data_IF_583844515369
#
_entry.id   IF_583844515369
#
_cell.length_a   1.000
_cell.length_b   1.000
_cell.length_c   1.000
_cell.angle_alpha   90.00
_cell.angle_beta   90.00
_cell.angle_gamma   90.00
#
_symmetry.space_group_name_H-M   'P 1'
#
loop_
_entity.id
_entity.type
_entity.pdbx_description
1 polymer ?
#
# COMPACT_ATOMS: atom_id res chain seq x y z
N UNK A 1 60.78 56.82 -12.28
CA UNK A 1 60.28 57.08 -13.36
C UNK A 1 58.93 57.18 -13.38
N UNK A 2 57.71 57.91 -13.69
CA UNK A 2 56.22 58.42 -13.42
C UNK A 2 55.95 58.36 -15.31
N UNK A 3 54.80 57.84 -16.02
CA UNK A 3 53.56 58.12 -16.33
C UNK A 3 52.75 56.70 -16.21
N UNK A 4 51.45 57.10 -15.54
CA UNK A 4 50.65 57.96 -15.61
C UNK A 4 49.18 57.97 -16.70
N UNK A 5 48.41 57.66 -16.33
CA UNK A 5 46.53 57.79 -16.49
C UNK A 5 46.17 57.59 -17.94
N UNK A 6 45.30 56.78 -18.48
CA UNK A 6 43.32 57.41 -17.84
C UNK A 6 42.58 56.13 -17.96
N UNK A 7 42.23 55.26 -17.42
CA UNK A 7 40.22 55.76 -16.99
C UNK A 7 39.53 55.59 -18.40
N UNK A 8 38.43 54.98 -17.89
CA UNK A 8 36.83 54.81 -19.04
C UNK A 8 36.89 54.37 -20.10
N UNK A 9 35.13 53.69 -20.02
CA UNK A 9 34.45 53.28 -20.94
C UNK A 9 33.45 52.30 -20.76
N UNK A 10 32.80 52.57 -19.92
CA UNK A 10 31.52 52.16 -19.17
C UNK A 10 30.28 52.83 -20.32
N UNK A 11 29.60 51.37 -21.13
CA UNK A 11 27.92 51.59 -21.46
C UNK A 11 27.27 50.62 -21.19
N UNK A 12 26.48 50.61 -20.34
CA UNK A 12 25.50 50.06 -19.59
C UNK A 12 24.04 50.62 -21.45
N UNK A 13 23.78 49.21 -21.56
CA UNK A 13 22.12 49.25 -22.19
C UNK A 13 21.89 47.72 -21.78
N UNK A 14 20.99 47.41 -20.83
CA UNK A 14 19.65 47.32 -20.97
C UNK A 14 18.76 46.46 -21.14
N UNK A 15 18.36 45.26 -20.24
CA UNK A 15 17.42 44.43 -20.65
C UNK A 15 16.85 43.92 -22.37
N UNK A 16 16.82 42.41 -21.66
CA UNK A 16 15.45 41.88 -21.56
C UNK A 16 15.56 40.34 -21.08
N UNK A 17 15.05 40.07 -20.24
CA UNK A 17 14.89 38.57 -19.42
C UNK A 17 13.50 38.11 -20.62
N UNK A 18 13.73 37.20 -20.50
CA UNK A 18 12.97 35.92 -21.02
C UNK A 18 13.43 34.44 -21.18
N UNK A 19 13.18 34.17 -19.85
CA UNK A 19 13.03 32.25 -19.97
C UNK A 19 12.76 31.62 -21.08
N UNK A 20 13.67 30.51 -21.08
CA UNK A 20 13.86 29.34 -21.84
C UNK A 20 13.93 28.03 -21.25
N UNK A 21 12.89 27.81 -20.54
CA UNK A 21 12.37 26.31 -19.60
C UNK A 21 13.24 25.59 -20.18
N UNK A 22 14.03 24.78 -18.63
CA UNK A 22 14.79 23.67 -18.93
C UNK A 22 13.54 22.96 -18.78
N UNK A 23 14.30 21.48 -19.84
CA UNK A 23 12.80 20.81 -20.22
C UNK A 23 13.20 19.47 -18.81
N UNK A 24 12.18 19.57 -18.00
CA UNK A 24 12.13 18.13 -16.89
C UNK A 24 11.84 17.26 -18.05
N UNK A 25 12.90 16.06 -17.88
CA UNK A 25 13.51 14.50 -18.31
C UNK A 25 12.27 14.20 -17.20
N UNK A 26 10.86 13.88 -17.21
CA UNK A 26 10.01 12.92 -16.09
C UNK A 26 10.77 11.93 -16.04
N UNK A 27 11.20 11.49 -15.09
CA UNK A 27 11.79 9.80 -14.78
C UNK A 27 10.69 9.51 -15.27
N UNK A 28 10.52 8.52 -16.28
CA UNK A 28 9.51 7.08 -16.17
C UNK A 28 9.61 6.35 -15.40
N UNK A 29 8.90 5.66 -14.31
CA UNK A 29 9.43 4.79 -13.01
C UNK A 29 8.70 3.75 -14.00
N UNK A 30 9.68 3.20 -14.18
CA UNK A 30 10.24 1.65 -14.80
C UNK A 30 8.49 0.99 -14.15
N UNK A 31 7.64 0.96 -15.08
CA UNK A 31 6.22 0.02 -14.66
C UNK A 31 6.49 -1.18 -14.81
N UNK A 32 7.41 -2.35 -14.01
CA UNK A 32 7.29 -3.46 -13.80
C UNK A 32 5.90 -4.40 -14.79
N UNK A 33 5.95 -4.79 -15.88
CA UNK A 33 5.05 -4.94 -16.35
C UNK A 33 3.88 -5.66 -15.42
N UNK A 34 2.92 -6.09 -15.31
CA UNK A 34 1.65 -6.67 -14.41
C UNK A 34 1.81 -8.08 -15.28
N UNK A 35 1.45 -9.13 -14.06
CA UNK A 35 1.66 -11.01 -14.35
C UNK A 35 0.96 -10.83 -14.95
N UNK A 36 0.26 -11.72 -15.83
CA UNK A 36 -0.58 -11.83 -16.95
C UNK A 36 -2.09 -12.43 -15.97
N UNK A 37 -3.14 -12.07 -16.00
CA UNK A 37 -3.88 -12.08 -15.40
C UNK A 37 -5.14 -13.00 -15.22
N UNK A 38 -5.95 -14.06 -14.77
CA UNK A 38 -6.54 -14.69 -14.94
C UNK A 38 -7.85 -14.06 -15.74
N UNK A 39 -8.36 -14.75 -16.22
CA UNK A 39 -10.07 -14.96 -17.09
C UNK A 39 -10.83 -14.26 -16.22
N UNK A 40 -11.48 -13.36 -16.26
CA UNK A 40 -12.58 -12.78 -15.27
C UNK A 40 -12.24 -11.89 -14.37
N UNK A 41 -10.59 -11.91 -14.45
CA UNK A 41 -10.48 -10.71 -13.39
C UNK A 41 -10.93 -9.27 -13.98
N UNK A 42 -11.44 -8.11 -12.24
CA UNK A 42 -12.20 -7.27 -12.68
C UNK A 42 -10.85 -5.86 -12.80
N UNK A 43 -10.34 -4.86 -13.60
CA UNK A 43 -9.46 -4.58 -12.96
C UNK A 43 -9.76 -2.87 -13.05
N UNK A 44 -9.32 -2.04 -11.72
CA UNK A 44 -10.06 -1.15 -11.31
C UNK A 44 -8.68 0.04 -11.08
N UNK A 45 -8.66 1.11 -12.46
CA UNK A 45 -7.69 2.11 -12.40
C UNK A 45 -8.08 3.15 -12.00
N UNK A 46 -7.55 3.79 -10.90
CA UNK A 46 -7.80 5.23 -10.04
C UNK A 46 -6.70 6.34 -10.26
N UNK A 47 -7.91 7.60 -11.28
CA UNK A 47 -6.79 8.43 -11.40
C UNK A 47 -6.18 9.10 -10.46
N UNK A 48 -4.80 9.11 -10.17
CA UNK A 48 -4.19 9.75 -9.37
C UNK A 48 -3.46 11.40 -9.27
N UNK A 49 -3.67 11.72 -10.78
CA UNK A 49 -2.88 12.94 -11.53
C UNK A 49 -3.55 14.29 -10.88
N UNK A 50 -3.10 15.38 -10.58
CA UNK A 50 -3.03 16.17 -10.12
C UNK A 50 -4.55 16.96 -9.48
N UNK A 51 -5.69 16.99 -10.34
CA UNK A 51 -7.22 17.50 -9.97
C UNK A 51 -7.79 16.17 -9.49
N UNK A 52 -7.47 14.96 -9.47
CA UNK A 52 -8.15 14.01 -8.92
C UNK A 52 -7.62 13.47 -7.37
N UNK A 53 -6.09 13.72 -7.40
CA UNK A 53 -5.58 13.34 -6.15
C UNK A 53 -5.86 14.55 -5.54
N UNK A 54 -5.79 15.90 -5.65
CA UNK A 54 -6.49 17.33 -4.51
C UNK A 54 -8.27 16.36 -4.36
N UNK A 55 -8.90 15.97 -4.90
CA UNK A 55 -10.55 15.77 -4.78
C UNK A 55 -10.25 14.04 -4.05
N UNK A 56 -9.39 13.79 -3.64
CA UNK A 56 -9.14 12.33 -2.50
C UNK A 56 -8.96 11.32 -3.71
N UNK A 57 -8.23 11.58 -4.70
CA UNK A 57 -8.24 10.45 -5.39
C UNK A 57 -7.23 9.15 -5.03
N UNK A 58 -6.32 9.78 -3.81
CA UNK A 58 -5.02 8.60 -3.52
C UNK A 58 -5.84 7.96 -2.41
N UNK A 59 -6.86 8.82 -1.54
CA UNK A 59 -7.39 8.20 -0.65
C UNK A 59 -8.61 7.05 -1.04
N UNK A 60 -9.35 7.41 -2.25
CA UNK A 60 -10.07 6.41 -2.85
C UNK A 60 -9.30 5.23 -3.44
N UNK A 61 -7.76 5.44 -4.26
CA UNK A 61 -6.89 4.17 -4.36
C UNK A 61 -6.69 3.39 -3.03
N UNK A 62 -6.49 4.16 -1.99
CA UNK A 62 -6.50 3.09 -0.52
C UNK A 62 -7.35 2.54 -0.49
N UNK A 63 -8.44 2.67 -0.30
CA UNK A 63 -9.88 2.38 0.08
C UNK A 63 -10.54 1.60 -1.03
N UNK A 64 -10.25 1.98 -2.10
CA UNK A 64 -10.62 0.37 -3.00
C UNK A 64 -9.60 -0.86 -3.16
N UNK A 65 -7.92 -0.82 -2.88
CA UNK A 65 -7.10 -1.58 -2.47
C UNK A 65 -7.73 -2.37 -1.52
N UNK A 66 -8.30 -1.10 -0.37
CA UNK A 66 -8.42 -2.12 0.94
C UNK A 66 -9.60 -2.64 1.39
N UNK A 67 -10.68 -2.88 0.27
CA UNK A 67 -11.95 -3.12 -0.40
C UNK A 67 -11.73 -4.40 -1.36
N UNK A 68 -10.81 -4.28 -2.08
CA UNK A 68 -10.78 -5.46 -3.30
C UNK A 68 -10.96 -6.87 -2.67
N UNK A 69 -11.67 -7.58 -3.47
CA UNK A 69 -11.82 -8.92 -2.99
C UNK A 69 -10.65 -9.85 -3.72
N UNK A 70 -9.81 -11.24 -4.00
CA UNK A 70 -9.05 -11.32 -4.45
C UNK A 70 -8.82 -11.51 -6.44
N UNK A 71 -10.42 -11.20 -6.84
CA UNK A 71 -10.21 -11.04 -8.21
C UNK A 71 -10.07 -9.89 -8.99
N UNK A 72 -10.15 -8.82 -7.82
CA UNK A 72 -9.90 -7.53 -8.23
C UNK A 72 -8.61 -6.61 -7.96
N UNK A 73 -8.41 -6.21 -9.34
CA UNK A 73 -7.14 -5.90 -8.93
C UNK A 73 -6.91 -4.02 -9.16
N UNK A 74 -6.72 -3.35 -8.12
CA UNK A 74 -6.77 -1.69 -8.27
C UNK A 74 -5.15 -1.44 -8.53
N UNK A 75 -5.53 -0.38 -9.49
CA UNK A 75 -3.77 0.24 -9.54
C UNK A 75 -4.11 1.78 -9.41
N UNK A 76 -3.47 2.62 -9.56
CA UNK A 76 -3.19 4.15 -9.76
C UNK A 76 -3.01 4.27 -11.61
N UNK A 77 -3.76 5.29 -12.13
CA UNK A 77 -3.12 6.07 -13.37
C UNK A 77 -3.25 6.80 -13.38
N UNK A 78 -2.93 7.28 -14.69
CA UNK A 78 -2.74 8.74 -15.29
C UNK A 78 -4.11 9.76 -15.38
N UNK A 79 -4.18 10.59 -16.30
CA UNK A 79 -5.35 11.28 -16.74
C UNK A 79 -6.39 10.52 -17.17
N UNK A 80 -7.46 10.36 -16.73
CA UNK A 80 -8.92 9.55 -17.60
C UNK A 80 -9.84 10.15 -18.35
N UNK A 81 -9.17 12.03 -18.59
CA UNK A 81 -9.82 12.88 -19.04
C UNK A 81 -11.19 12.92 -18.00
N UNK A 82 -12.09 14.19 -18.58
CA UNK A 82 -13.22 14.52 -17.71
C UNK A 82 -12.93 15.54 -16.30
N UNK A 83 -12.37 16.58 -16.32
CA UNK A 83 -12.27 17.06 -15.81
C UNK A 83 -13.21 17.81 -14.95
N UNK A 84 -13.10 18.00 -13.33
CA UNK A 84 -14.17 18.53 -13.32
C UNK A 84 -15.37 17.42 -12.38
N UNK A 85 -15.28 16.31 -12.63
CA UNK A 85 -15.60 15.39 -11.92
C UNK A 85 -15.32 14.14 -11.22
N UNK A 86 -13.82 14.46 -10.98
CA UNK A 86 -13.39 13.40 -10.36
C UNK A 86 -13.37 13.05 -8.69
N UNK A 87 -13.00 12.34 -7.75
CA UNK A 87 -12.19 11.43 -8.62
C UNK A 87 -12.67 10.42 -9.67
N UNK A 88 -11.90 10.17 -11.05
CA UNK A 88 -12.22 9.33 -11.94
C UNK A 88 -11.64 7.92 -11.56
N UNK A 89 -12.85 7.02 -12.23
CA UNK A 89 -12.23 5.51 -12.02
C UNK A 89 -12.21 4.62 -13.35
N UNK A 90 -11.72 3.93 -13.57
CA UNK A 90 -11.97 3.27 -15.03
C UNK A 90 -12.07 2.11 -14.54
N UNK A 91 -12.91 1.18 -14.84
CA UNK A 91 -13.27 -0.94 -14.72
C UNK A 91 -13.22 -0.89 -16.05
N UNK A 92 -12.50 -2.21 -15.67
CA UNK A 92 -12.82 -3.58 -16.60
C UNK A 92 -13.25 -4.92 -16.50
N UNK A 93 -14.12 -5.21 -17.55
CA UNK A 93 -15.01 -6.26 -16.73
C UNK A 93 -14.74 -7.44 -18.01
N UNK A 94 -14.23 -8.02 -18.35
CA UNK A 94 -14.66 -9.39 -19.48
C UNK A 94 -14.14 -8.75 -20.80
N UNK A 95 -13.19 -7.52 -20.96
CA UNK A 95 -12.85 -6.38 -21.86
C UNK A 95 -13.63 -5.54 -22.54
N UNK A 96 -14.75 -5.25 -21.45
CA UNK A 96 -15.56 -3.67 -21.40
C UNK A 96 -14.71 -2.94 -20.72
N UNK A 97 -14.57 -1.61 -20.70
CA UNK A 97 -14.15 -0.63 -20.17
C UNK A 97 -14.79 0.27 -19.89
N UNK A 98 -15.23 0.86 -18.92
CA UNK A 98 -16.20 2.25 -18.23
C UNK A 98 -15.25 2.72 -17.83
N UNK A 99 -15.51 4.50 -17.68
CA UNK A 99 -15.08 5.10 -17.09
C UNK A 99 -16.10 6.17 -15.97
N UNK A 100 -16.04 5.94 -14.25
CA UNK A 100 -16.84 6.57 -13.58
C UNK A 100 -16.29 7.65 -13.22
N UNK A 101 -17.22 9.00 -13.00
CA UNK A 101 -16.62 9.92 -12.13
C UNK A 101 -17.29 9.97 -10.53
N UNK A 102 -17.11 11.00 -10.48
CA UNK A 102 -17.58 11.33 -8.52
C UNK A 102 -17.11 10.31 -7.72
N UNK A 103 -16.14 9.37 -8.11
CA UNK A 103 -15.85 8.36 -6.81
C UNK A 103 -14.61 9.06 -6.01
N UNK A 104 -15.32 10.04 -5.21
CA UNK A 104 -14.52 10.54 -4.27
C UNK A 104 -14.27 10.37 -2.80
N UNK A 105 -15.13 9.38 -2.45
CA UNK A 105 -15.13 8.32 -0.92
C UNK A 105 -15.23 7.18 -1.14
N UNK A 106 -14.71 6.55 -0.07
CA UNK A 106 -14.57 5.04 0.04
C UNK A 106 -15.55 4.26 -0.24
N UNK A 107 -17.37 4.99 0.27
CA UNK A 107 -18.73 4.68 -0.15
C UNK A 107 -18.55 4.33 -1.26
N UNK A 108 -18.07 5.82 -1.93
CA UNK A 108 -18.78 5.84 -3.47
C UNK A 108 -17.90 4.25 -4.37
N UNK A 109 -16.61 4.14 -4.12
CA UNK A 109 -15.78 3.30 -4.22
C UNK A 109 -16.36 1.37 -4.13
N UNK A 110 -17.17 1.80 -3.08
CA UNK A 110 -17.63 0.15 -2.59
C UNK A 110 -18.46 -0.10 -3.14
N UNK A 111 -19.76 1.14 -3.58
CA UNK A 111 -20.54 0.73 -4.47
C UNK A 111 -20.47 0.59 -5.26
N UNK A 112 -19.50 1.35 -6.10
CA UNK A 112 -18.55 1.11 -7.59
C UNK A 112 -18.23 -0.51 -7.59
N UNK A 113 -17.81 -0.87 -6.58
CA UNK A 113 -17.39 -2.47 -6.40
C UNK A 113 -18.56 -3.50 -6.63
N UNK A 114 -19.58 -3.10 -5.44
CA UNK A 114 -20.69 -3.57 -5.39
C UNK A 114 -21.87 -3.88 -6.90
N UNK A 115 -21.97 -2.78 -7.56
CA UNK A 115 -22.02 -2.96 -9.02
C UNK A 115 -21.55 -3.16 -10.00
N UNK A 116 -20.34 -3.62 -9.81
CA UNK A 116 -19.49 -4.54 -10.63
C UNK A 116 -19.50 -5.77 -10.87
N UNK A 117 -19.16 -6.48 -9.22
CA UNK A 117 -19.18 -7.74 -8.77
C UNK A 117 -20.53 -8.14 -8.99
N UNK A 118 -22.12 -7.36 -8.50
CA UNK A 118 -22.97 -7.89 -8.17
C UNK A 118 -23.07 -7.43 -6.11
N UNK A 119 -24.50 -8.36 -5.66
CA UNK A 119 -24.48 -7.78 -4.29
C UNK A 119 -24.65 -8.81 -3.61
N UNK A 120 -24.26 -10.37 -4.62
CA UNK A 120 -24.40 -11.50 -4.35
C UNK A 120 -22.98 -12.01 -3.87
N UNK A 121 -21.94 -11.54 -4.21
CA UNK A 121 -20.45 -11.81 -4.60
C UNK A 121 -19.69 -10.83 -2.93
N UNK A 122 -19.99 -8.95 -3.51
CA UNK A 122 -19.72 -7.85 -2.54
C UNK A 122 -20.75 -7.43 -2.23
N UNK A 123 -20.56 -6.96 -0.72
CA UNK A 123 -21.12 -6.13 0.00
C UNK A 123 -21.00 -4.82 0.56
N UNK A 124 -21.12 -3.99 -0.05
CA UNK A 124 -20.71 -2.11 0.32
C UNK A 124 -20.30 -2.12 1.68
N UNK A 125 -21.79 -2.09 2.55
CA UNK A 125 -22.10 -1.55 3.69
C UNK A 125 -21.63 -2.70 4.55
N UNK A 126 -20.88 -4.02 4.96
CA UNK A 126 -20.15 -4.80 5.37
C UNK A 126 -18.73 -4.75 4.82
N UNK A 127 -18.20 -4.13 3.63
CA UNK A 127 -17.13 -3.90 3.10
C UNK A 127 -16.69 -2.97 3.83
N UNK A 128 -17.39 -1.63 3.96
CA UNK A 128 -16.97 -0.78 4.68
C UNK A 128 -16.74 -0.74 6.07
N UNK A 129 -17.77 -1.37 6.37
CA UNK A 129 -17.89 -1.74 8.29
C UNK A 129 -16.32 -2.44 8.53
N UNK A 130 -15.93 -3.12 7.58
CA UNK A 130 -14.68 -4.23 7.69
C UNK A 130 -13.81 -2.88 7.93
N UNK A 131 -13.58 -2.22 6.49
CA UNK A 131 -12.43 -1.35 6.19
C UNK A 131 -12.33 -0.74 7.94
N UNK A 132 -13.72 -0.18 7.93
CA UNK A 132 -13.24 1.04 9.06
C UNK A 132 -12.98 0.84 10.33
N UNK A 133 -13.32 -0.88 10.62
CA UNK A 133 -13.01 -1.61 12.20
C UNK A 133 -11.35 -1.52 11.62
N UNK A 134 -10.86 -1.92 10.81
CA UNK A 134 -9.36 -2.10 10.33
C UNK A 134 -8.54 -0.79 10.49
N UNK A 135 -8.81 -0.17 10.06
CA UNK A 135 -8.60 1.44 10.51
C UNK A 135 -8.59 2.17 11.64
N UNK A 136 -9.69 2.19 12.43
CA UNK A 136 -9.48 2.23 14.07
C UNK A 136 -8.51 1.09 15.04
N UNK A 137 -8.59 -0.10 14.11
CA UNK A 137 -7.89 -1.09 14.74
C UNK A 137 -6.09 -0.22 14.60
N UNK A 138 -5.93 -0.07 13.18
CA UNK A 138 -4.26 0.79 13.44
C UNK A 138 -4.17 1.80 13.96
N UNK A 139 -5.68 2.75 14.10
CA UNK A 139 -5.15 4.03 15.04
C UNK A 139 -4.83 3.38 16.26
N UNK A 140 -5.47 2.36 17.25
CA UNK A 140 -5.32 1.76 18.24
C UNK A 140 -4.05 1.34 18.54
N UNK A 141 -3.29 0.59 17.76
CA UNK A 141 -2.23 0.23 18.45
C UNK A 141 -1.41 1.03 17.75
N UNK A 142 -0.84 2.32 16.79
CA UNK A 142 -0.57 3.31 17.07
C UNK A 142 -0.61 3.91 18.51
N UNK A 143 -1.39 3.87 19.31
CA UNK A 143 -1.82 4.52 20.72
C UNK A 143 -1.33 3.38 21.51
N UNK A 144 -1.05 2.31 21.40
CA UNK A 144 -0.64 0.80 22.29
C UNK A 144 -2.16 0.28 22.86
N UNK A 145 -2.67 0.74 22.36
CA UNK A 145 -3.83 -0.12 23.00
C UNK A 145 -4.25 -1.17 21.85
N UNK A 146 -3.54 -2.35 21.97
CA UNK A 146 -3.43 -3.45 21.44
C UNK A 146 -4.56 -4.40 21.77
N UNK A 147 -5.18 -4.42 23.00
CA UNK A 147 -6.13 -5.67 23.38
C UNK A 147 -7.62 -4.56 22.46
N UNK A 148 -7.92 -3.38 22.24
CA UNK A 148 -8.91 -2.76 21.84
C UNK A 148 -8.88 -3.19 20.08
N UNK A 149 -7.44 -2.94 19.85
CA UNK A 149 -7.42 -3.42 18.27
C UNK A 149 -7.90 -4.81 17.76
N UNK A 150 -7.51 -6.08 18.92
CA UNK A 150 -7.66 -7.22 18.76
C UNK A 150 -9.22 -7.36 18.71
N UNK A 151 -10.72 -6.99 19.32
CA UNK A 151 -11.91 -6.81 19.74
C UNK A 151 -12.41 -6.01 18.67
N UNK A 152 -11.67 -4.96 17.82
CA UNK A 152 -12.32 -4.51 16.71
C UNK A 152 -11.99 -5.47 15.39
N UNK A 153 -11.13 -6.48 15.46
CA UNK A 153 -10.15 -6.90 14.18
C UNK A 153 -11.02 -8.25 14.17
N UNK A 154 -11.54 -8.75 15.35
CA UNK A 154 -12.59 -10.02 15.53
C UNK A 154 -13.92 -9.89 14.90
N UNK A 155 -14.48 -8.69 15.27
CA UNK A 155 -15.68 -7.88 14.75
C UNK A 155 -16.12 -8.63 13.05
N UNK A 156 -14.87 -7.76 12.34
CA UNK A 156 -14.85 -7.88 11.20
C UNK A 156 -15.36 -9.47 10.48
N UNK A 157 -14.95 -10.75 11.22
CA UNK A 157 -14.86 -12.04 11.21
C UNK A 157 -16.51 -12.41 11.43
N UNK A 158 -17.44 -11.50 11.91
CA UNK A 158 -18.86 -11.42 11.76
C UNK A 158 -19.16 -10.74 11.20
N UNK A 159 -18.65 -10.01 10.22
CA UNK A 159 -19.42 -9.59 8.81
C UNK A 159 -19.12 -9.99 7.70
N UNK A 160 -20.43 -10.54 6.96
CA UNK A 160 -20.03 -10.76 5.62
C UNK A 160 -18.62 -10.15 4.63
N UNK A 161 -18.16 -9.56 4.89
CA UNK A 161 -17.01 -9.25 4.06
C UNK A 161 -15.99 -9.83 3.23
N UNK A 162 -16.00 -10.29 2.15
CA UNK A 162 -14.41 -10.67 1.79
C UNK A 162 -13.61 -10.10 1.07
N UNK A 163 -13.57 -8.81 0.90
CA UNK A 163 -12.66 -7.84 0.68
C UNK A 163 -11.50 -7.74 1.44
N UNK A 164 -10.38 -7.63 1.23
CA UNK A 164 -8.82 -7.12 1.89
C UNK A 164 -8.99 -7.62 3.23
N UNK A 165 -8.95 -9.02 3.52
CA UNK A 165 -9.28 -10.32 4.57
C UNK A 165 -7.62 -10.14 4.69
N UNK A 166 -6.46 -10.17 3.70
CA UNK A 166 -5.61 -10.23 3.76
C UNK A 166 -4.72 -9.25 4.44
N UNK A 167 -5.00 -8.29 4.81
CA UNK A 167 -5.03 -7.07 5.16
C UNK A 167 -5.12 -7.09 7.04
N UNK A 168 -6.37 -7.63 7.05
CA UNK A 168 -7.37 -8.25 8.48
C UNK A 168 -6.73 -8.67 9.56
N UNK A 169 -6.06 -9.94 8.21
CA UNK A 169 -5.52 -11.57 9.48
C UNK A 169 -3.47 -10.60 9.45
N UNK A 170 -3.48 -9.28 8.51
CA UNK A 170 -2.33 -9.12 8.62
C UNK A 170 -1.93 -8.02 9.91
N UNK A 171 -3.26 -7.32 10.06
CA UNK A 171 -3.24 -6.23 11.49
C UNK A 171 -3.46 -6.93 12.53
N UNK A 172 -4.58 -8.17 12.51
CA UNK A 172 -4.46 -8.90 13.54
C UNK A 172 -3.16 -10.07 14.02
N UNK A 173 -2.20 -10.32 13.49
CA UNK A 173 -1.21 -10.71 13.78
C UNK A 173 -0.23 -9.66 13.98
N UNK A 174 0.13 -8.55 13.78
CA UNK A 174 0.84 -7.76 14.28
C UNK A 174 0.39 -7.18 15.80
N UNK A 175 -1.07 -7.21 15.96
CA UNK A 175 -1.88 -6.68 17.17
C UNK A 175 -1.39 -8.11 18.10
N UNK A 176 -1.32 -9.37 17.67
CA UNK A 176 -1.29 -10.44 18.83
C UNK A 176 0.23 -10.25 19.22
N UNK A 177 1.01 -10.22 18.31
CA UNK A 177 2.55 -10.04 18.26
C UNK A 177 2.92 -9.00 19.32
N UNK A 178 1.80 -7.97 19.43
CA UNK A 178 2.29 -6.96 20.77
C UNK A 178 1.17 -6.99 21.98
N UNK A 179 0.52 -7.78 21.76
CA UNK A 179 0.05 -8.91 23.43
C UNK A 179 0.54 -9.93 23.70
N UNK A 180 1.39 -10.89 22.64
CA UNK A 180 2.48 -12.11 22.94
C UNK A 180 1.86 -12.89 22.82
N UNK A 181 0.66 -12.65 22.16
CA UNK A 181 -0.04 -14.12 21.58
C UNK A 181 1.06 -14.10 20.25
N UNK A 182 1.88 -15.29 20.43
CA UNK A 182 2.50 -15.35 19.13
C UNK A 182 1.96 -16.54 18.16
N UNK A 183 1.54 -17.52 18.64
CA UNK A 183 0.77 -18.97 18.21
C UNK A 183 0.00 -18.41 17.20
N UNK A 184 -1.01 -17.22 18.19
CA UNK A 184 -2.37 -16.82 17.08
C UNK A 184 -1.60 -15.95 15.76
N UNK A 185 -0.60 -14.78 15.91
CA UNK A 185 0.11 -14.40 15.56
C UNK A 185 0.91 -15.21 14.16
N UNK A 186 1.41 -16.19 14.25
CA UNK A 186 1.54 -17.52 13.45
C UNK A 186 0.57 -17.48 12.32
N UNK A 187 -0.66 -18.31 13.16
CA UNK A 187 -1.42 -18.30 12.22
C UNK A 187 -2.42 -17.42 10.88
N UNK A 188 -2.27 -15.81 11.86
CA UNK A 188 -3.00 -15.20 11.17
C UNK A 188 -2.07 -14.90 10.15
N UNK A 189 -0.51 -14.87 10.03
CA UNK A 189 0.08 -14.21 8.96
C UNK A 189 0.42 -15.48 8.21
N UNK A 190 0.20 -16.88 8.18
CA UNK A 190 0.29 -17.80 7.48
C UNK A 190 -1.36 -17.59 6.91
N UNK A 191 -2.31 -17.40 7.10
CA UNK A 191 -3.57 -17.35 6.41
C UNK A 191 -3.58 -15.91 5.61
N UNK A 192 -3.16 -14.93 6.13
CA UNK A 192 -2.55 -14.05 5.14
C UNK A 192 -2.57 -14.34 3.94
N UNK A 193 -1.16 -15.12 3.88
CA UNK A 193 -0.12 -15.69 3.18
C UNK A 193 -0.94 -16.46 2.18
N UNK A 194 -2.08 -17.37 2.66
CA UNK A 194 -2.82 -18.35 1.80
C UNK A 194 -3.90 -17.43 1.16
N UNK A 195 -4.35 -16.34 1.60
CA UNK A 195 -5.15 -15.14 1.07
C UNK A 195 -3.97 -14.97 -0.14
N UNK A 196 -3.45 -14.04 -0.06
CA UNK A 196 -2.35 -13.65 -0.99
C UNK A 196 -0.87 -13.81 -0.71
N UNK A 197 -0.67 -14.55 -1.68
CA UNK A 197 0.44 -15.38 -1.20
C UNK A 197 1.80 -14.35 -1.55
N UNK A 198 1.75 -13.45 -2.56
CA UNK A 198 2.67 -12.36 -3.09
C UNK A 198 3.04 -11.00 -2.09
N UNK A 199 2.38 -11.24 -0.68
CA UNK A 199 1.82 -10.55 0.40
C UNK A 199 2.82 -10.18 1.71
N UNK A 200 4.10 -8.97 1.06
CA UNK A 200 5.23 -9.43 1.67
C UNK A 200 5.26 -9.12 3.20
N UNK A 201 4.02 -8.39 3.60
CA UNK A 201 3.89 -7.86 4.97
C UNK A 201 3.77 -9.19 5.66
N UNK A 202 2.87 -9.67 4.90
CA UNK A 202 2.28 -11.36 6.21
C UNK A 202 3.70 -12.34 6.19
N UNK A 203 4.49 -12.16 4.69
CA UNK A 203 5.88 -12.94 5.07
C UNK A 203 7.17 -12.40 6.05
N UNK A 204 7.04 -11.00 6.48
CA UNK A 204 7.70 -10.61 7.23
C UNK A 204 6.98 -10.47 8.64
N UNK A 205 5.52 -10.75 8.64
CA UNK A 205 4.95 -10.86 10.41
C UNK A 205 5.52 -12.54 10.60
N UNK A 206 5.17 -13.38 9.43
CA UNK A 206 5.45 -15.10 9.64
C UNK A 206 6.94 -14.98 10.67
N UNK A 207 7.49 -14.26 10.24
CA UNK A 207 9.44 -14.17 10.66
C UNK A 207 9.27 -13.37 11.97
N UNK A 208 8.64 -12.58 12.08
CA UNK A 208 8.85 -11.90 13.61
C UNK A 208 7.83 -12.62 14.34
N UNK A 209 6.59 -13.70 14.02
CA UNK A 209 6.50 -14.11 15.15
C UNK A 209 6.95 -15.42 14.78
N UNK A 210 7.65 -16.44 14.08
CA UNK A 210 8.74 -17.24 14.48
C UNK A 210 10.11 -17.22 15.13
N UNK A 211 10.29 -15.55 14.86
CA UNK A 211 11.57 -15.25 15.90
C UNK A 211 11.24 -14.77 17.30
N UNK A 212 9.77 -14.83 17.71
CA UNK A 212 9.36 -14.32 19.45
C UNK A 212 9.20 -15.82 19.78
N UNK A 213 8.81 -16.65 18.82
CA UNK A 213 9.03 -18.35 19.16
C UNK A 213 10.43 -18.57 19.35
N UNK A 214 11.24 -18.11 19.13
CA UNK A 214 12.59 -18.87 18.86
C UNK A 214 13.24 -19.58 18.00
N UNK A 215 12.21 -19.74 16.92
CA UNK A 215 12.40 -20.39 15.74
C UNK A 215 13.61 -20.12 14.92
N UNK A 216 14.72 -19.29 15.20
CA UNK A 216 15.26 -18.34 14.45
C UNK A 216 15.68 -18.89 12.92
N UNK A 217 15.61 -20.55 12.46
CA UNK A 217 15.88 -20.74 11.47
C UNK A 217 14.89 -20.52 10.29
N UNK A 218 13.74 -20.85 10.98
CA UNK A 218 12.45 -20.88 10.18
C UNK A 218 12.06 -19.16 9.79
N UNK A 219 12.54 -18.29 11.07
CA UNK A 219 12.03 -17.18 11.14
C UNK A 219 13.29 -16.00 9.72
N UNK A 220 14.80 -16.91 9.30
CA UNK A 220 15.27 -16.70 8.39
C UNK A 220 14.58 -16.72 6.99
N UNK A 221 14.25 -17.93 6.81
CA UNK A 221 13.53 -18.42 5.43
C UNK A 221 12.02 -17.85 5.48
N UNK A 222 11.62 -17.58 6.74
CA UNK A 222 10.49 -16.06 6.39
C UNK A 222 10.96 -15.17 5.89
N UNK A 223 11.78 -14.55 6.22
CA UNK A 223 12.43 -12.98 5.96
C UNK A 223 13.22 -13.35 4.27
N UNK A 224 13.66 -14.21 3.98
CA UNK A 224 14.58 -14.82 2.50
C UNK A 224 13.13 -14.54 1.69
N UNK A 225 11.94 -15.39 1.81
CA UNK A 225 10.41 -15.61 1.24
C UNK A 225 9.98 -13.83 1.05
N UNK A 226 9.96 -13.19 1.98
CA UNK A 226 9.78 -11.83 1.88
C UNK A 226 10.91 -10.60 0.88
N UNK A 227 12.49 -11.41 0.79
CA UNK A 227 13.21 -10.64 -0.10
C UNK A 227 13.14 -11.41 -1.31
N UNK A 228 12.61 -12.56 -1.99
CA UNK A 228 12.81 -13.14 -3.00
C UNK A 228 11.26 -12.67 -3.87
N UNK A 229 10.19 -11.70 -3.01
CA UNK A 229 8.95 -11.30 -3.56
C UNK A 229 9.60 -9.95 -4.24
N UNK A 230 10.07 -8.99 -3.00
CA UNK A 230 10.57 -7.64 -3.36
C UNK A 230 12.02 -7.75 -3.09
N UNK A 231 12.82 -7.76 -3.53
CA UNK A 231 14.35 -7.63 -3.38
C UNK A 231 14.74 -5.95 -2.82
N UNK A 232 13.74 -5.11 -3.36
CA UNK A 232 14.00 -3.49 -2.71
C UNK A 232 13.64 -3.36 -1.25
N UNK A 233 12.97 -4.42 -0.29
CA UNK A 233 13.02 -3.69 0.74
C UNK A 233 14.08 -4.51 1.80
N UNK A 234 15.30 -4.84 1.20
CA UNK A 234 16.62 -4.78 2.21
C UNK A 234 17.06 -3.63 2.37
N UNK A 235 16.84 -2.78 1.40
CA UNK A 235 17.18 -1.39 1.88
C UNK A 235 16.28 -0.62 2.75
N UNK A 236 15.14 -1.05 3.22
CA UNK A 236 14.17 -0.60 3.94
C UNK A 236 15.45 -0.74 5.71
N UNK A 237 15.12 0.45 6.20
CA UNK A 237 15.27 0.83 8.11
C UNK A 237 14.54 -0.25 8.38
N UNK A 238 13.05 -0.90 8.67
CA UNK A 238 12.21 -1.50 9.12
C UNK A 238 12.53 -3.32 9.05
N UNK A 239 13.40 -3.16 7.98
CA UNK A 239 13.44 -4.34 7.53
C UNK A 239 15.09 -5.31 8.28
N UNK A 240 16.17 -4.38 7.64
CA UNK A 240 17.33 -3.95 8.36
C UNK A 240 17.08 -4.10 10.01
N UNK A 241 16.29 -3.55 11.13
CA UNK A 241 15.86 -3.65 12.46
C UNK A 241 15.66 -5.53 12.76
N UNK A 242 14.54 -6.00 11.84
CA UNK A 242 14.43 -7.10 11.87
C UNK A 242 15.51 -8.42 11.55
N UNK A 243 16.33 -7.56 10.58
CA UNK A 243 17.53 -8.99 10.77
C UNK A 243 18.62 -8.86 11.82
N UNK A 244 18.87 -7.38 12.14
CA UNK A 244 19.66 -7.41 13.36
C UNK A 244 19.08 -7.68 14.09
N UNK A 245 17.98 -7.76 14.98
CA UNK A 245 17.26 -8.68 16.14
C UNK A 245 17.75 -10.22 15.68
N UNK A 246 17.48 -10.44 14.66
CA UNK A 246 17.30 -12.17 14.59
C UNK A 246 19.06 -12.61 14.53
N UNK A 247 20.49 -11.58 14.41
CA UNK A 247 21.20 -12.36 14.59
C UNK A 247 21.85 -12.01 15.73
N UNK A 248 20.77 -10.87 16.23
CA UNK A 248 21.71 -11.08 17.97
C UNK A 248 20.67 -11.75 18.68
N UNK A 249 20.08 -12.34 18.22
CA UNK A 249 19.37 -13.86 18.67
C UNK A 249 19.73 -15.16 18.81
N UNK A 250 20.73 -15.14 17.45
CA UNK A 250 21.08 -16.22 16.88
C UNK A 250 22.14 -16.16 17.45
N UNK A 251 22.93 -15.27 17.46
CA UNK A 251 24.43 -15.03 18.64
C UNK A 251 24.28 -15.84 19.84
N UNK A 252 23.20 -15.03 20.51
CA UNK A 252 22.81 -15.95 21.91
C UNK A 252 22.40 -16.65 22.17
N UNK A 253 21.53 -17.28 21.02
CA UNK A 253 21.37 -19.08 21.48
C UNK A 253 22.46 -19.69 21.05
N UNK A 254 23.69 -19.14 20.30
CA UNK A 254 25.02 -19.90 20.13
C UNK A 254 26.44 -19.75 21.29
N UNK A 255 25.57 -18.93 22.14
CA UNK A 255 26.52 -18.99 22.94
C UNK A 255 25.99 -19.19 24.37
N UNK A 256 25.60 -20.23 24.97
CA UNK A 256 24.93 -20.17 26.12
C UNK A 256 25.43 -19.76 27.50
#
# INVERSE_FOLDING_TARGET
>A
MAVAVAVAGVTTTNRSCCLASAHRRTLHRHRHPAPPRASGAVEVRVCTNRTCARQGGREVLAALAGLAPPRVDVDSCGCLGRCGAGPNVAASVGGSIAVFGHVGTAARGAQLLEHLLGAAEFNAAAELAALAAREKAEAALEKGSAAEAEVLLNEVFGLNACGGMHLVYRSRSKTRLAIGDISGALEDAEEAIRISPRFIQAHLLRGDALLAMGEYCAAEDAYADALDLDPSIRRSKSFKARVERLREKLVSATNP
#
